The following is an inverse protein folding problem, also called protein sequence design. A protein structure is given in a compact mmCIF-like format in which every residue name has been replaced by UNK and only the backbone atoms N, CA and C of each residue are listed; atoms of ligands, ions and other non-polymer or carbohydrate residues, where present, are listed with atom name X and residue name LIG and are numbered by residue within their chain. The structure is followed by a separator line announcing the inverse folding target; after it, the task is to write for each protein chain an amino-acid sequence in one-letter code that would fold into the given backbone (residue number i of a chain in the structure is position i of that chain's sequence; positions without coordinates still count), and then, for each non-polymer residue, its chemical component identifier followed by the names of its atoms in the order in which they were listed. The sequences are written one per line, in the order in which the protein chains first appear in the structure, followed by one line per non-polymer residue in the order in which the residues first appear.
data_IF_314853660886
#
_entry.id   IF_314853660886
#
_cell.length_a   1.000
_cell.length_b   1.000
_cell.length_c   1.000
_cell.angle_alpha   90.00
_cell.angle_beta   90.00
_cell.angle_gamma   90.00
#
_symmetry.space_group_name_H-M   'P 1'
#
loop_
_entity.id
_entity.type
_entity.pdbx_description
1 polymer ?
#
# COMPACT_ATOMS: atom_id res chain seq x y z
N UNK A 1 -34.28 51.14 27.84
CA UNK A 1 -32.69 50.76 27.80
C UNK A 1 -32.76 49.53 27.50
N UNK A 2 -32.43 48.84 26.56
CA UNK A 2 -31.07 48.83 25.97
C UNK A 2 -30.96 47.57 26.19
N UNK A 3 -29.99 46.32 24.84
CA UNK A 3 -29.57 46.58 23.47
C UNK A 3 -28.98 45.08 23.22
N UNK A 4 -29.71 44.44 22.07
CA UNK A 4 -29.21 43.58 21.46
C UNK A 4 -27.64 43.22 21.86
N UNK A 5 -27.81 41.49 21.95
CA UNK A 5 -26.35 40.52 21.82
C UNK A 5 -26.72 39.40 21.38
N UNK A 6 -27.00 39.42 20.14
CA UNK A 6 -25.46 39.16 19.36
C UNK A 6 -25.81 37.69 18.79
N UNK A 7 -26.94 37.45 17.85
CA UNK A 7 -26.75 36.01 16.97
C UNK A 7 -24.83 35.62 16.92
N UNK A 8 -24.55 34.94 17.52
CA UNK A 8 -22.80 34.56 17.68
C UNK A 8 -22.83 33.05 16.82
N UNK A 9 -23.20 33.24 15.59
CA UNK A 9 -22.28 31.98 14.91
C UNK A 9 -22.01 30.90 15.22
N UNK A 10 -22.72 29.53 15.16
CA UNK A 10 -22.66 27.73 14.65
C UNK A 10 -21.68 28.07 13.79
N UNK A 11 -20.00 28.60 13.37
CA UNK A 11 -19.44 28.07 12.71
C UNK A 11 -18.94 26.46 12.63
N UNK A 12 -19.80 25.50 11.96
CA UNK A 12 -19.60 24.17 12.15
C UNK A 12 -18.54 23.87 11.22
N UNK A 13 -17.24 23.65 11.84
CA UNK A 13 -16.03 23.42 11.10
C UNK A 13 -16.19 21.92 10.69
N UNK A 14 -16.38 21.70 9.78
CA UNK A 14 -16.50 20.41 8.51
C UNK A 14 -14.91 20.32 8.22
N UNK A 15 -13.96 19.45 9.40
CA UNK A 15 -13.03 18.99 8.66
C UNK A 15 -13.27 17.84 8.01
N UNK A 16 -13.08 18.07 6.59
CA UNK A 16 -12.85 17.52 5.33
C UNK A 16 -11.64 16.72 5.59
N UNK A 17 -11.45 15.58 6.39
CA UNK A 17 -10.37 14.60 6.63
C UNK A 17 -10.27 14.12 4.86
N UNK A 18 -9.82 14.47 4.02
CA UNK A 18 -9.70 14.07 2.32
C UNK A 18 -8.69 12.72 2.25
N UNK A 19 -7.83 12.82 3.50
CA UNK A 19 -6.71 12.13 3.77
C UNK A 19 -6.15 10.41 3.54
N UNK A 20 -7.53 9.71 4.00
CA UNK A 20 -7.93 8.51 4.80
C UNK A 20 -8.72 7.98 3.67
N UNK A 21 -9.59 8.33 3.00
CA UNK A 21 -10.33 8.03 1.72
C UNK A 21 -10.05 6.53 1.04
N UNK A 22 -8.90 5.55 0.86
CA UNK A 22 -8.63 4.81 -0.01
C UNK A 22 -8.48 3.79 0.69
N UNK A 23 -8.28 3.53 2.11
CA UNK A 23 -7.59 2.47 2.91
C UNK A 23 -8.98 2.25 3.35
N UNK A 24 -9.67 0.66 3.08
CA UNK A 24 -11.08 0.48 3.38
C UNK A 24 -11.44 -0.05 4.52
N UNK A 25 -12.42 0.52 5.43
CA UNK A 25 -12.09 0.14 7.12
C UNK A 25 -12.64 -1.02 7.26
N UNK A 26 -12.92 -1.84 6.55
CA UNK A 26 -13.09 -3.20 6.52
C UNK A 26 -12.20 -4.34 6.61
N UNK A 27 -10.90 -3.82 6.26
CA UNK A 27 -9.78 -3.99 5.97
C UNK A 27 -8.96 -3.71 7.55
N UNK A 28 -9.30 -2.72 8.01
CA UNK A 28 -8.25 -1.98 9.10
C UNK A 28 -8.06 -3.14 10.40
N UNK A 29 -8.72 -4.32 10.41
CA UNK A 29 -9.04 -4.88 12.06
C UNK A 29 -7.48 -6.20 10.67
N UNK A 30 -7.78 -6.54 9.92
CA UNK A 30 -7.20 -7.71 10.11
C UNK A 30 -6.14 -7.03 9.52
N UNK A 31 -5.57 -5.72 8.90
CA UNK A 31 -3.98 -5.27 8.69
C UNK A 31 -3.42 -5.23 9.81
N UNK A 32 -4.41 -4.77 11.15
CA UNK A 32 -4.03 -4.13 12.67
C UNK A 32 -3.73 -5.86 13.04
N UNK A 33 -3.98 -6.74 12.50
CA UNK A 33 -3.38 -8.19 13.20
C UNK A 33 -2.52 -8.55 12.44
N UNK A 34 -1.65 -8.28 11.44
CA UNK A 34 -0.91 -8.52 10.18
C UNK A 34 0.51 -8.30 12.05
N UNK A 35 1.31 -9.19 11.98
CA UNK A 35 2.49 -9.23 12.83
C UNK A 35 3.64 -9.50 11.85
N UNK A 36 4.46 -8.58 11.51
CA UNK A 36 5.22 -8.67 10.18
C UNK A 36 6.52 -9.26 11.48
N UNK A 37 6.59 -9.65 12.85
CA UNK A 37 7.78 -11.05 13.07
C UNK A 37 7.57 -12.16 13.34
N UNK A 38 6.16 -12.50 13.07
CA UNK A 38 5.81 -13.93 12.67
C UNK A 38 5.14 -14.57 11.28
N UNK A 39 4.87 -13.45 10.36
CA UNK A 39 4.04 -13.40 8.94
C UNK A 39 5.69 -14.57 8.13
N UNK A 40 5.20 -15.32 7.72
CA UNK A 40 5.51 -16.48 6.66
C UNK A 40 5.88 -15.05 5.27
N UNK A 41 6.96 -15.08 5.22
CA UNK A 41 7.43 -14.52 4.07
C UNK A 41 7.69 -15.44 2.74
N UNK A 42 7.67 -17.09 2.69
CA UNK A 42 7.71 -17.25 1.70
C UNK A 42 5.99 -17.73 1.11
N UNK A 43 5.26 -17.53 1.76
CA UNK A 43 3.42 -17.80 1.27
C UNK A 43 2.95 -16.03 0.99
N UNK A 44 4.08 -15.11 1.62
CA UNK A 44 3.64 -14.23 1.39
C UNK A 44 3.47 -13.41 -0.09
N UNK A 45 1.92 -12.56 -0.49
CA UNK A 45 1.67 -12.63 -1.46
C UNK A 45 1.21 -10.85 -2.16
N UNK A 46 1.48 -10.35 -2.94
CA UNK A 46 1.05 -8.63 -3.07
C UNK A 46 0.06 -8.87 -4.74
N UNK A 47 -1.00 -8.04 -4.76
CA UNK A 47 -1.66 -7.92 -6.00
C UNK A 47 -1.55 -6.29 -6.22
N UNK A 48 -1.78 -6.31 -7.48
CA UNK A 48 -2.13 -4.54 -7.60
C UNK A 48 -2.96 -4.66 -9.14
N UNK A 49 -4.35 -4.13 -9.01
CA UNK A 49 -5.22 -3.89 -9.59
C UNK A 49 -4.82 -2.46 -10.38
N UNK A 50 -4.74 -2.12 -11.69
CA UNK A 50 -4.17 -1.10 -12.19
C UNK A 50 -5.23 -0.82 -13.64
N UNK A 51 -5.54 -0.30 -14.54
CA UNK A 51 -5.97 0.28 -16.21
C UNK A 51 -5.35 -1.18 -17.05
N UNK A 52 -5.89 -1.69 -17.71
CA UNK A 52 -5.09 -2.43 -18.57
C UNK A 52 -3.97 -2.03 -20.01
N UNK A 53 -4.35 -0.81 -19.80
CA UNK A 53 -2.76 0.28 -20.49
C UNK A 53 -1.99 -0.15 -19.62
N UNK A 54 -1.88 0.18 -18.62
CA UNK A 54 -0.32 -0.53 -17.78
C UNK A 54 0.16 -2.30 -17.80
N UNK A 55 1.39 -2.23 -17.56
CA UNK A 55 1.85 -3.03 -17.51
C UNK A 55 2.60 -2.68 -16.22
N UNK A 56 3.35 -3.95 -15.16
CA UNK A 56 4.25 -3.58 -14.52
C UNK A 56 5.60 -3.94 -15.57
N UNK A 57 6.66 -2.98 -15.51
CA UNK A 57 7.94 -3.17 -15.59
C UNK A 57 8.76 -4.11 -14.87
N UNK A 58 9.31 -4.90 -15.51
CA UNK A 58 10.57 -6.15 -15.12
C UNK A 58 11.08 -5.56 -13.73
N UNK A 59 10.54 -6.12 -12.97
CA UNK A 59 11.67 -5.74 -11.47
C UNK A 59 11.13 -4.27 -11.01
N UNK A 60 9.67 -4.35 -11.08
CA UNK A 60 9.17 -3.16 -10.58
C UNK A 60 8.15 -3.07 -9.82
N UNK A 61 7.60 -3.90 -9.30
CA UNK A 61 6.85 -3.90 -8.69
C UNK A 61 7.75 -4.43 -6.66
N UNK A 62 7.01 -3.94 -6.11
CA UNK A 62 7.71 -3.59 -4.51
C UNK A 62 7.02 -4.15 -3.10
N UNK A 63 7.38 -4.41 -2.15
CA UNK A 63 7.14 -4.11 -1.20
C UNK A 63 7.47 -3.58 -0.35
N UNK A 64 7.24 -2.21 0.07
CA UNK A 64 8.25 -1.50 1.33
C UNK A 64 7.51 -1.67 2.66
N UNK A 65 8.05 -1.97 3.42
CA UNK A 65 7.94 -2.14 4.64
C UNK A 65 8.68 -0.75 5.59
N UNK A 66 8.49 -0.40 6.25
CA UNK A 66 8.64 0.89 7.24
C UNK A 66 8.37 0.67 8.52
N UNK A 67 9.42 0.72 9.06
CA UNK A 67 9.12 0.78 10.95
C UNK A 67 9.91 1.66 11.50
N UNK A 68 9.46 2.18 12.75
CA UNK A 68 10.21 3.32 13.85
C UNK A 68 9.60 3.08 15.25
N UNK A 69 10.46 3.48 16.23
CA UNK A 69 9.58 3.44 17.58
C UNK A 69 9.17 5.08 17.74
N UNK A 70 7.95 4.82 18.48
CA UNK A 70 6.83 6.11 18.31
C UNK A 70 7.69 7.29 19.02
N UNK A 71 7.57 8.44 18.55
CA UNK A 71 8.25 9.70 18.69
C UNK A 71 9.56 9.74 18.17
N UNK A 72 9.72 8.77 17.47
CA UNK A 72 11.39 8.79 16.52
C UNK A 72 10.91 8.58 15.04
N UNK A 73 9.63 9.54 14.35
CA UNK A 73 9.71 9.01 13.33
C UNK A 73 10.88 9.49 12.11
N UNK A 74 11.88 10.08 12.53
CA UNK A 74 12.78 11.16 12.23
C UNK A 74 13.96 9.64 11.66
N UNK A 75 13.80 8.43 12.47
CA UNK A 75 14.44 7.53 12.63
C UNK A 75 14.02 6.58 12.17
N UNK A 76 13.05 6.58 11.34
CA UNK A 76 12.86 5.70 10.48
C UNK A 76 13.52 4.90 9.23
N UNK A 77 12.85 3.45 9.56
CA UNK A 77 13.80 2.30 8.41
C UNK A 77 13.04 2.37 7.71
N UNK A 78 13.52 2.01 6.10
CA UNK A 78 12.50 1.62 5.65
C UNK A 78 13.54 0.70 4.44
N UNK A 79 12.67 0.02 4.18
CA UNK A 79 12.99 -1.44 3.29
C UNK A 79 12.09 -1.57 2.34
N UNK A 80 12.52 -1.66 0.87
CA UNK A 80 12.19 -2.09 -0.31
C UNK A 80 12.49 -3.43 -0.90
N UNK A 81 11.23 -4.45 -0.66
CA UNK A 81 12.07 -6.18 -1.04
C UNK A 81 11.43 -6.18 -2.89
N UNK A 82 12.01 -6.14 -3.43
CA UNK A 82 11.72 -6.93 -4.95
C UNK A 82 10.38 -7.68 -4.92
N UNK A 83 9.78 -7.42 -5.68
CA UNK A 83 8.72 -8.56 -6.14
C UNK A 83 8.53 -9.52 -7.59
N UNK A 84 8.34 -10.67 -7.91
CA UNK A 84 7.96 -11.26 -9.13
C UNK A 84 7.13 -11.44 -9.02
N UNK A 85 6.26 -11.17 -10.63
CA UNK A 85 5.03 -11.61 -11.19
C UNK A 85 4.92 -13.22 -10.51
N UNK A 86 3.74 -13.50 -10.05
CA UNK A 86 3.11 -15.13 -9.88
C UNK A 86 2.28 -15.46 -10.53
N UNK A 87 3.34 -16.82 -10.94
CA UNK A 87 2.41 -17.09 -12.11
C UNK A 87 1.44 -18.39 -11.39
N UNK A 88 1.25 -18.61 -10.49
CA UNK A 88 0.19 -19.99 -10.17
C UNK A 88 -1.07 -19.64 -10.59
N UNK A 89 -1.67 -20.11 -11.08
CA UNK A 89 -3.42 -20.02 -11.62
C UNK A 89 -4.09 -20.59 -9.84
N UNK A 90 -3.80 -20.95 -9.22
CA UNK A 90 -4.50 -21.03 -8.46
C UNK A 90 -4.58 -19.80 -6.84
N UNK A 91 -2.99 -19.46 -6.94
CA UNK A 91 -2.98 -18.05 -6.08
C UNK A 91 -3.55 -17.26 -7.27
N UNK A 92 -3.85 -16.95 -8.46
CA UNK A 92 -4.87 -16.08 -9.57
C UNK A 92 -6.10 -16.33 -9.46
N UNK A 93 -6.50 -17.55 -8.93
CA UNK A 93 -7.74 -17.50 -9.11
C UNK A 93 -8.92 -17.24 -7.51
N UNK A 94 -7.77 -17.03 -6.92
CA UNK A 94 -8.17 -16.56 -5.34
C UNK A 94 -8.18 -15.04 -5.68
N UNK A 95 -8.00 -14.61 -6.68
CA UNK A 95 -8.46 -12.97 -6.62
C UNK A 95 -9.24 -12.79 -7.43
N UNK A 96 -10.33 -13.87 -8.24
CA UNK A 96 -11.24 -13.30 -8.89
C UNK A 96 -12.27 -12.69 -9.06
N UNK A 97 -12.58 -12.24 -7.54
CA UNK A 97 -13.63 -11.24 -6.86
C UNK A 97 -13.13 -10.12 -6.96
N UNK A 98 -11.85 -9.42 -7.13
CA UNK A 98 -11.39 -8.22 -7.60
C UNK A 98 -10.82 -8.15 -9.12
N UNK A 99 -11.21 -8.67 -9.59
CA UNK A 99 -11.36 -8.59 -11.64
C UNK A 99 -11.96 -7.20 -11.70
N UNK A 100 -12.11 -6.69 -12.28
CA UNK A 100 -12.55 -5.31 -13.16
C UNK A 100 -12.32 -5.23 -14.47
N UNK A 101 -13.54 -5.10 -15.80
CA UNK A 101 -13.45 -4.61 -16.63
C UNK A 101 -12.34 -3.58 -17.19
N UNK A 102 -11.49 -3.85 -17.86
CA UNK A 102 -10.97 -2.11 -18.34
C UNK A 102 -9.63 -2.48 -17.35
N UNK A 103 -9.69 -3.36 -16.28
CA UNK A 103 -8.08 -3.26 -15.49
C UNK A 103 -7.79 -4.52 -15.72
N UNK A 104 -6.27 -4.57 -15.57
CA UNK A 104 -5.58 -5.84 -15.39
C UNK A 104 -5.32 -6.15 -13.87
N UNK A 105 -5.70 -7.25 -13.61
CA UNK A 105 -4.77 -7.68 -11.78
C UNK A 105 -3.60 -8.42 -12.21
N UNK A 106 -2.74 -8.00 -11.72
CA UNK A 106 -1.43 -9.09 -11.64
C UNK A 106 -0.92 -9.03 -9.93
N UNK A 107 -0.54 -10.97 -9.44
CA UNK A 107 -0.26 -10.64 -8.76
C UNK A 107 1.30 -10.95 -8.49
N UNK A 108 1.73 -10.74 -7.38
CA UNK A 108 3.13 -10.98 -7.15
C UNK A 108 3.70 -11.89 -5.87
N UNK A 109 4.54 -12.52 -5.82
CA UNK A 109 5.30 -13.00 -4.66
C UNK A 109 6.85 -12.51 -4.61
N UNK A 110 7.31 -12.41 -3.06
CA UNK A 110 8.54 -12.21 -2.79
C UNK A 110 9.62 -12.85 -4.36
N UNK A 111 10.62 -12.12 -4.56
CA UNK A 111 11.68 -12.50 -5.07
C UNK A 111 12.59 -13.06 -4.29
N UNK A 112 13.82 -13.69 -4.43
CA UNK A 112 14.92 -14.24 -3.51
C UNK A 112 15.31 -13.04 -2.77
N UNK A 113 15.78 -12.28 -3.62
CA UNK A 113 16.22 -11.03 -3.23
C UNK A 113 15.78 -10.29 -2.11
N UNK A 114 14.16 -9.82 -2.45
CA UNK A 114 12.91 -9.11 -1.96
C UNK A 114 12.83 -10.18 -0.25
N UNK A 115 12.60 -11.56 -0.47
CA UNK A 115 12.65 -12.23 0.90
C UNK A 115 13.84 -12.42 1.54
N UNK A 116 14.84 -12.16 1.41
CA UNK A 116 16.09 -11.83 1.92
C UNK A 116 16.14 -10.57 2.26
N UNK A 117 15.74 -9.53 1.97
CA UNK A 117 15.89 -8.05 2.78
C UNK A 117 14.66 -8.21 3.86
N UNK A 118 13.06 -8.57 3.67
CA UNK A 118 12.48 -8.53 4.20
C UNK A 118 12.68 -9.54 5.52
N UNK A 119 13.80 -10.57 5.66
CA UNK A 119 13.95 -11.34 6.50
C UNK A 119 14.92 -10.57 7.55
N UNK A 120 15.67 -9.86 6.96
CA UNK A 120 16.74 -8.83 7.65
C UNK A 120 15.68 -8.23 8.35
N UNK A 121 14.92 -6.92 7.53
CA UNK A 121 14.19 -6.10 8.09
C UNK A 121 13.32 -6.66 9.04
N UNK A 122 12.60 -7.90 9.42
CA UNK A 122 11.99 -8.84 10.50
C UNK A 122 12.71 -8.79 11.44
N UNK A 123 14.00 -9.31 11.59
CA UNK A 123 14.84 -9.30 12.88
C UNK A 123 15.45 -8.15 13.48
N UNK A 124 15.35 -7.03 12.92
CA UNK A 124 15.60 -5.21 12.96
C UNK A 124 14.22 -4.91 14.10
N UNK A 125 12.94 -5.47 13.75
CA UNK A 125 11.90 -4.95 13.95
C UNK A 125 11.43 -6.05 15.71
N UNK A 126 12.06 -7.49 15.22
CA UNK A 126 11.85 -8.08 16.62
C UNK A 126 13.19 -7.48 17.60
N UNK A 127 14.16 -6.89 17.35
CA UNK A 127 15.03 -6.25 18.29
C UNK A 127 14.10 -5.26 18.71
N UNK A 128 13.46 -4.26 17.84
CA UNK A 128 12.83 -3.01 18.15
C UNK A 128 11.45 -3.70 19.59
N UNK A 129 10.74 -4.35 18.75
CA UNK A 129 9.78 -5.17 19.71
C UNK A 129 10.73 -5.40 21.34
N UNK A 130 11.84 -6.16 21.33
CA UNK A 130 12.60 -6.41 22.86
C UNK A 130 12.88 -5.35 23.44
N UNK A 131 12.80 -3.95 22.93
CA UNK A 131 13.35 -2.52 23.53
C UNK A 131 11.74 -2.36 24.02
N UNK A 132 11.11 -2.13 23.47
CA UNK A 132 9.44 -1.87 23.67
C UNK A 132 9.55 -2.59 25.15
N UNK A 133 9.38 -3.96 24.86
CA UNK A 133 9.17 -4.95 26.55
C UNK A 133 10.30 -4.31 27.43
N UNK A 134 11.17 -3.98 26.82
CA UNK A 134 11.89 -3.54 28.20
C UNK A 134 12.09 -1.48 29.03
N UNK A 135 10.77 -1.33 28.30
CA UNK A 135 9.96 0.05 28.60
C UNK A 135 10.56 1.15 27.48
N UNK A 136 11.07 0.70 26.38
CA UNK A 136 10.63 1.77 25.06
C UNK A 136 9.91 2.00 24.49
N UNK A 137 9.80 2.65 23.60
CA UNK A 137 8.97 3.32 22.84
C UNK A 137 7.76 2.27 21.94
N UNK A 138 6.82 2.36 21.48
CA UNK A 138 5.95 1.32 21.01
C UNK A 138 6.44 0.92 19.66
N UNK A 139 6.54 0.68 18.69
CA UNK A 139 7.03 0.11 18.00
C UNK A 139 5.88 0.18 16.66
N UNK A 140 5.88 1.48 15.83
CA UNK A 140 5.25 1.61 14.70
C UNK A 140 6.00 1.17 13.17
N UNK A 141 5.18 1.19 12.12
CA UNK A 141 5.22 0.37 11.24
C UNK A 141 4.24 0.58 9.98
N UNK A 142 4.49 0.76 8.76
CA UNK A 142 3.76 0.59 7.41
C UNK A 142 3.99 -0.43 6.31
N UNK A 143 3.09 -1.14 5.86
CA UNK A 143 3.67 -2.18 4.68
C UNK A 143 3.32 -1.37 3.70
N UNK A 144 3.79 -1.37 2.86
CA UNK A 144 2.99 -0.85 1.21
C UNK A 144 3.21 -1.60 -0.37
N UNK A 145 2.24 -1.60 -1.31
CA UNK A 145 2.60 -2.30 -1.94
C UNK A 145 2.77 -1.25 -3.46
N UNK A 146 3.71 -1.66 -4.23
CA UNK A 146 4.12 -0.35 -5.40
C UNK A 146 4.43 -1.56 -6.50
N UNK A 147 4.26 -0.44 -7.49
CA UNK A 147 4.49 -1.29 -8.81
C UNK A 147 4.43 0.14 -10.32
N UNK A 148 6.31 0.49 -10.30
CA UNK A 148 6.90 0.96 -11.50
C UNK A 148 5.65 0.26 -12.72
N UNK A 149 5.29 0.88 -13.44
CA UNK A 149 4.82 0.33 -15.06
C UNK A 149 5.52 1.19 -16.19
N UNK A 150 5.01 0.57 -17.09
CA UNK A 150 4.86 1.38 -18.50
C UNK A 150 3.43 1.22 -19.25
N UNK A 151 2.98 2.18 -20.22
CA UNK A 151 2.58 2.06 -21.07
C UNK A 151 2.29 1.17 -22.31
N UNK A 152 1.23 0.18 -22.57
CA UNK A 152 1.23 -1.08 -23.53
C UNK A 152 0.01 -0.32 -24.24
N UNK A 153 -0.54 0.90 -24.12
CA UNK A 153 -1.36 1.71 -25.03
C UNK A 153 -1.87 2.78 -24.21
N UNK A 154 -2.27 3.29 -25.43
CA UNK A 154 -2.79 5.02 -24.73
C UNK A 154 -3.83 5.08 -23.25
N UNK A 155 -2.98 5.72 -22.40
CA UNK A 155 -3.72 6.01 -20.74
C UNK A 155 -5.15 6.24 -20.80
N UNK A 156 -5.89 6.16 -19.82
CA UNK A 156 -7.14 6.80 -19.59
C UNK A 156 -6.61 8.49 -19.45
N UNK A 157 -7.61 9.17 -20.40
CA UNK A 157 -7.44 10.79 -20.32
C UNK A 157 -8.25 11.38 -18.48
N UNK A 158 -9.55 9.88 -18.34
CA UNK A 158 -9.87 10.07 -16.74
C UNK A 158 -8.88 9.45 -15.78
N UNK A 159 -9.23 9.01 -14.65
CA UNK A 159 -8.34 8.54 -13.22
C UNK A 159 -7.62 7.78 -13.99
N UNK A 160 -6.68 7.43 -12.71
CA UNK A 160 -5.53 6.73 -13.44
C UNK A 160 -5.54 5.67 -11.69
N UNK A 161 -6.77 4.69 -11.82
CA UNK A 161 -6.91 4.31 -10.69
C UNK A 161 -6.25 2.97 -10.12
N UNK A 162 -5.66 3.12 -8.90
CA UNK A 162 -4.56 1.47 -8.82
C UNK A 162 -5.32 1.17 -7.56
N UNK A 163 -5.41 -0.16 -7.15
CA UNK A 163 -5.56 -1.24 -5.98
C UNK A 163 -4.62 -1.94 -5.41
N UNK A 164 -4.15 -1.87 -4.65
CA UNK A 164 -3.27 -2.67 -3.99
C UNK A 164 -4.09 -4.06 -2.39
N UNK A 165 -3.18 -4.36 -3.30
CA UNK A 165 -3.81 -6.07 -1.51
C UNK A 165 -2.28 -6.88 -1.17
N UNK A 166 -2.36 -7.50 -0.06
CA UNK A 166 -1.50 -8.08 0.56
C UNK A 166 -2.30 -9.64 0.66
N UNK A 167 -1.72 -10.41 0.78
CA UNK A 167 -2.09 -12.15 1.16
C UNK A 167 -0.77 -12.69 2.23
N UNK A 168 -1.21 -12.99 3.99
CA UNK A 168 -0.12 -13.42 4.31
C UNK A 168 -0.26 -14.88 4.60
N UNK A 169 -0.92 -15.55 4.12
CA UNK A 169 -1.69 -16.96 4.44
C UNK A 169 -2.38 -17.43 3.23
N UNK A 170 -1.46 -19.15 3.10
CA UNK A 170 -1.84 -19.39 1.74
C UNK A 170 -3.62 -19.60 1.50
N UNK A 171 -4.45 -19.86 2.85
CA UNK A 171 -5.65 -19.81 2.48
C UNK A 171 -6.19 -18.61 2.79
N UNK A 172 -5.71 -17.29 3.29
CA UNK A 172 -6.68 -16.57 3.66
C UNK A 172 -6.68 -16.11 2.71
N UNK A 173 -7.80 -14.83 2.29
CA UNK A 173 -8.23 -13.79 1.89
C UNK A 173 -7.25 -13.02 0.93
N UNK A 174 -6.76 -12.28 0.39
CA UNK A 174 -6.17 -10.82 0.02
C UNK A 174 -6.95 -9.72 0.80
N UNK A 175 -6.22 -8.77 1.30
CA UNK A 175 -6.57 -7.95 2.10
C UNK A 175 -6.27 -6.32 1.45
N UNK A 176 -7.37 -5.99 1.08
CA UNK A 176 -7.12 -4.63 0.30
C UNK A 176 -6.14 -3.68 0.85
N UNK A 177 -5.16 -2.77 0.32
CA UNK A 177 -4.14 -2.03 1.52
C UNK A 177 -4.63 -0.48 0.76
N UNK A 178 -5.30 -0.74 -0.61
CA UNK A 178 -5.43 0.61 -1.36
C UNK A 178 -6.61 0.57 -2.00
N UNK A 179 -7.40 1.33 -2.03
CA UNK A 179 -7.91 0.61 -3.52
C UNK A 179 -9.23 2.39 -4.17
N UNK A 180 -8.99 1.91 -5.57
CA UNK A 180 -8.83 2.93 -5.88
C UNK A 180 -8.38 4.27 -6.08
N UNK A 181 -7.32 4.30 -5.55
CA UNK A 181 -5.86 5.19 -5.52
C UNK A 181 -5.97 6.36 -6.96
N UNK A 182 -6.07 7.35 -6.90
CA UNK A 182 -6.31 7.54 -8.44
C UNK A 182 -4.94 8.88 -8.12
N UNK A 183 -3.61 7.96 -9.00
CA UNK A 183 -2.46 8.38 -9.46
C UNK A 183 -2.13 9.81 -9.77
N UNK A 184 -3.17 10.34 -10.78
CA UNK A 184 -3.34 12.15 -11.28
C UNK A 184 -3.55 13.10 -9.73
N UNK A 185 -4.53 12.25 -8.93
CA UNK A 185 -4.64 13.16 -8.07
C UNK A 185 -4.01 13.40 -7.05
N UNK A 186 -3.09 12.20 -6.50
CA UNK A 186 -2.06 11.92 -5.69
C UNK A 186 -0.84 13.40 -6.37
N UNK A 187 -0.50 13.00 -7.57
CA UNK A 187 0.54 13.70 -8.37
C UNK A 187 -0.04 15.12 -7.88
N UNK A 188 -1.17 15.61 -8.46
CA UNK A 188 -1.56 17.31 -7.95
C UNK A 188 -1.58 17.28 -6.84
N UNK A 189 -1.93 16.81 -5.61
CA UNK A 189 -2.13 17.07 -4.23
C UNK A 189 -0.24 17.39 -4.03
N UNK A 190 0.53 16.28 -4.53
CA UNK A 190 1.92 16.22 -4.59
C UNK A 190 3.02 17.85 -5.20
N UNK A 191 2.02 18.39 -5.60
CA UNK A 191 2.79 19.47 -6.44
C UNK A 191 3.47 19.05 -7.80
N UNK A 192 3.45 17.57 -7.64
CA UNK A 192 4.04 17.10 -8.61
C UNK A 192 3.43 16.26 -9.96
N UNK A 193 3.67 16.28 -11.15
CA UNK A 193 3.38 15.67 -12.47
C UNK A 193 3.27 14.00 -11.99
N UNK A 194 2.10 13.75 -12.30
CA UNK A 194 2.21 12.05 -12.25
C UNK A 194 3.64 11.26 -13.09
N UNK A 195 4.62 10.97 -12.84
CA UNK A 195 5.78 10.61 -13.47
C UNK A 195 5.34 9.80 -15.01
N UNK A 196 6.14 10.68 -15.68
CA UNK A 196 5.53 10.17 -16.85
C UNK A 196 6.28 8.77 -17.35
N UNK A 197 4.76 8.07 -17.83
CA UNK A 197 4.53 6.68 -17.99
C UNK A 197 5.30 6.50 -19.38
N UNK A 198 6.03 6.13 -19.73
CA UNK A 198 6.61 5.68 -20.75
C UNK A 198 5.97 4.69 -21.38
N UNK A 199 6.35 4.52 -22.98
CA UNK A 199 5.48 3.20 -23.51
C UNK A 199 6.42 1.79 -22.76
N UNK A 200 6.19 0.61 -23.04
CA UNK A 200 6.77 -0.02 -22.77
C UNK A 200 7.52 -0.49 -23.81
N UNK A 201 8.63 -1.29 -23.46
CA UNK A 201 9.96 -1.53 -24.43
C UNK A 201 9.23 -2.79 -25.13
N UNK A 202 10.18 -3.00 -26.46
CA UNK A 202 9.20 -4.01 -26.91
C UNK A 202 9.76 -5.44 -26.65
#
# INVERSE_FOLDING_TARGET
MSLLRTLSSLVATVLLTAGCSHVPLTSLPRLASLDPVTMDLSVLRAAVRAPGALRPEPGGATLTMSFWLAGSESRKTTVSAQLDEDGDAAVRAAMKADEKPGFRLTVFRLSEDGRRRLEAARDEVRALKAREASGGGRVRGTLSVGMKSCAASALPEGPILLSTYLRDKPSGTFIPLVVDLDLKAIAAEAGTEVPAIGPCAP
#
